data_IF_643342287623
#
_entry.id   IF_643342287623
#
_cell.length_a   1.000
_cell.length_b   1.000
_cell.length_c   1.000
_cell.angle_alpha   90.00
_cell.angle_beta   90.00
_cell.angle_gamma   90.00
#
_symmetry.space_group_name_H-M   'P 1'
#
loop_
_entity.id
_entity.type
_entity.pdbx_description
1 polymer ?
#
# COMPACT_ATOMS: atom_id res chain seq x y z
N UNK A 1 20.70 8.75 16.14
CA UNK A 1 20.73 7.42 17.32
C UNK A 1 19.82 6.65 16.82
N UNK A 2 20.70 5.35 17.30
CA UNK A 2 19.56 4.08 16.82
C UNK A 2 18.44 4.00 18.14
N UNK A 3 17.46 3.49 17.43
CA UNK A 3 16.70 2.87 18.31
C UNK A 3 15.83 1.37 18.18
N UNK A 4 15.49 1.07 19.69
CA UNK A 4 14.98 -0.60 19.93
C UNK A 4 14.26 -0.54 18.77
N UNK A 5 13.94 -1.92 18.69
CA UNK A 5 12.69 -2.71 17.86
C UNK A 5 11.63 -2.28 18.34
N UNK A 6 11.79 -2.50 19.85
CA UNK A 6 10.35 -2.09 20.69
C UNK A 6 9.94 -0.51 20.21
N UNK A 7 10.73 0.33 20.24
CA UNK A 7 10.71 1.50 19.94
C UNK A 7 10.14 2.29 18.56
N UNK A 8 10.90 0.92 17.77
CA UNK A 8 10.00 1.49 16.17
C UNK A 8 8.75 0.90 15.71
N UNK A 9 8.54 -0.40 16.78
CA UNK A 9 6.91 -1.29 16.62
C UNK A 9 6.25 -0.44 16.98
N UNK A 10 6.52 0.02 18.61
CA UNK A 10 5.76 1.26 18.99
C UNK A 10 5.20 2.49 17.84
N UNK A 11 6.32 3.49 17.43
CA UNK A 11 5.98 4.33 16.62
C UNK A 11 4.88 3.63 15.17
N UNK A 12 5.07 2.66 14.77
CA UNK A 12 4.45 1.98 14.07
C UNK A 12 2.93 2.18 14.48
N UNK A 13 2.59 1.54 15.13
CA UNK A 13 0.96 1.58 16.11
C UNK A 13 0.79 2.88 16.29
N UNK A 14 1.17 3.46 16.57
CA UNK A 14 1.16 5.23 16.76
C UNK A 14 0.53 5.82 15.23
N UNK A 15 1.07 5.81 14.41
CA UNK A 15 0.88 5.77 13.01
C UNK A 15 -0.78 5.30 12.84
N UNK A 16 -0.55 4.04 12.72
CA UNK A 16 -1.63 3.28 12.18
C UNK A 16 -2.74 4.06 12.95
N UNK A 17 -2.94 4.05 14.54
CA UNK A 17 -3.94 4.34 15.35
C UNK A 17 -4.63 6.08 14.84
N UNK A 18 -3.31 6.39 14.57
CA UNK A 18 -3.90 7.66 13.84
C UNK A 18 -4.78 8.07 12.58
N UNK A 19 -4.18 6.97 11.50
CA UNK A 19 -4.68 6.91 10.47
C UNK A 19 -6.43 6.24 10.58
N UNK A 20 -6.51 5.58 12.13
CA UNK A 20 -7.98 5.14 12.19
C UNK A 20 -9.29 6.26 12.31
N UNK A 21 -7.97 6.97 13.18
CA UNK A 21 -9.15 8.05 13.63
C UNK A 21 -9.00 9.57 12.75
N UNK A 22 -8.19 9.95 12.05
CA UNK A 22 -7.75 10.93 10.97
C UNK A 22 -7.49 11.01 9.84
N UNK A 23 -8.43 11.35 8.86
CA UNK A 23 -7.90 11.59 7.25
C UNK A 23 -6.49 11.54 6.97
N UNK A 24 -6.22 10.83 6.02
CA UNK A 24 -5.09 11.04 5.49
C UNK A 24 -4.88 12.76 4.61
N UNK A 25 -4.36 13.99 4.77
CA UNK A 25 -4.21 14.91 3.93
C UNK A 25 -4.40 15.06 2.81
N UNK A 26 -5.13 15.90 1.73
CA UNK A 26 -5.22 15.91 0.26
C UNK A 26 -4.05 16.11 -0.39
N UNK A 27 -2.97 16.50 -0.03
CA UNK A 27 -1.70 16.64 -0.53
C UNK A 27 -0.75 15.01 -0.16
N UNK A 28 -0.87 14.76 0.68
CA UNK A 28 -0.15 13.31 1.11
C UNK A 28 -0.90 12.25 -0.29
N UNK A 29 -2.42 12.28 -0.12
CA UNK A 29 -2.97 11.34 -0.71
C UNK A 29 -2.57 11.41 -2.47
N UNK A 30 -2.12 12.56 -2.68
CA UNK A 30 -2.20 13.26 -4.52
C UNK A 30 -0.51 12.50 -4.47
N UNK A 31 0.67 12.83 -3.04
CA UNK A 31 1.60 12.12 -3.38
C UNK A 31 1.62 11.19 -3.95
N UNK A 32 1.19 10.13 -2.42
CA UNK A 32 1.33 8.59 -2.87
C UNK A 32 0.88 8.26 -4.01
N UNK A 33 -0.20 8.81 -4.39
CA UNK A 33 -0.81 8.16 -5.87
C UNK A 33 0.06 8.60 -6.88
N UNK A 34 0.84 9.87 -7.03
CA UNK A 34 1.73 10.26 -7.96
C UNK A 34 3.03 9.24 -8.15
N UNK A 35 3.22 8.77 -6.54
CA UNK A 35 4.17 7.87 -6.98
C UNK A 35 3.90 6.40 -7.28
N UNK A 36 2.79 6.01 -6.58
CA UNK A 36 2.10 5.05 -7.15
C UNK A 36 2.03 4.66 -8.78
N UNK A 37 1.31 5.28 -9.14
CA UNK A 37 1.40 5.91 -10.69
C UNK A 37 2.71 5.49 -11.30
N UNK A 38 3.71 6.00 -10.86
CA UNK A 38 5.16 6.30 -11.78
C UNK A 38 5.72 4.76 -11.54
N UNK A 39 5.38 4.37 -10.28
CA UNK A 39 6.05 2.86 -10.08
C UNK A 39 5.45 2.01 -10.88
N UNK A 40 3.99 2.29 -11.40
CA UNK A 40 3.31 1.01 -11.86
C UNK A 40 4.03 1.15 -13.53
N UNK A 41 3.89 2.60 -13.90
CA UNK A 41 4.39 2.97 -15.75
C UNK A 41 6.11 2.50 -15.60
N UNK A 42 6.91 2.37 -14.40
CA UNK A 42 8.41 1.89 -14.33
C UNK A 42 8.08 0.37 -14.41
N UNK A 43 7.16 0.08 -14.28
CA UNK A 43 7.36 -1.47 -13.90
C UNK A 43 6.54 -2.19 -15.28
N UNK A 44 6.13 -1.26 -16.42
CA UNK A 44 5.85 -1.68 -17.39
C UNK A 44 6.52 -1.20 -18.68
N UNK A 45 7.62 -0.40 -18.33
CA UNK A 45 8.57 0.22 -19.04
C UNK A 45 9.58 -0.79 -19.47
N UNK A 46 9.54 -2.26 -19.09
CA UNK A 46 10.66 -3.54 -19.19
C UNK A 46 9.49 -4.51 -20.10
N UNK A 47 9.77 -5.53 -21.31
CA UNK A 47 9.08 -6.47 -21.84
C UNK A 47 8.73 -7.39 -20.28
N UNK A 48 9.89 -8.00 -19.48
CA UNK A 48 9.63 -8.51 -18.38
C UNK A 48 8.63 -8.51 -17.37
N UNK A 49 8.90 -7.04 -16.95
CA UNK A 49 7.51 -6.34 -16.02
C UNK A 49 6.21 -6.09 -16.38
N UNK A 50 6.08 -5.83 -17.73
CA UNK A 50 5.28 -6.06 -18.29
C UNK A 50 4.16 -7.50 -18.86
N UNK A 51 5.24 -8.30 -19.09
CA UNK A 51 4.20 -9.62 -19.42
C UNK A 51 4.28 -9.98 -18.03
N UNK A 52 4.76 -10.09 -16.71
CA UNK A 52 4.59 -10.44 -16.00
C UNK A 52 3.48 -9.63 -15.15
N UNK A 53 3.31 -8.39 -15.02
CA UNK A 53 1.82 -7.92 -14.80
C UNK A 53 0.61 -8.60 -15.53
N UNK A 54 0.82 -8.75 -16.87
CA UNK A 54 -0.05 -8.89 -17.96
C UNK A 54 -0.76 -10.58 -17.37
N UNK A 55 0.52 -11.43 -16.87
CA UNK A 55 0.28 -12.56 -16.23
C UNK A 55 -0.42 -12.70 -14.95
N UNK A 56 -0.27 -11.46 -14.04
CA UNK A 56 -0.51 -11.56 -12.73
C UNK A 56 -2.58 -11.34 -13.01
N UNK A 57 -2.40 -10.26 -13.52
CA UNK A 57 -3.64 -9.76 -13.70
C UNK A 57 -4.89 -11.03 -15.00
N UNK A 58 -4.70 -11.86 -15.48
CA UNK A 58 -5.47 -12.67 -15.97
C UNK A 58 -5.10 -14.21 -14.87
N UNK A 59 -4.22 -14.18 -13.87
CA UNK A 59 -4.01 -15.20 -13.11
C UNK A 59 -5.71 -14.79 -11.91
N UNK A 60 -5.17 -13.84 -11.72
CA UNK A 60 -6.01 -13.38 -10.26
C UNK A 60 -7.50 -12.68 -10.14
N UNK A 61 -7.84 -12.50 -11.68
CA UNK A 61 -8.94 -11.55 -11.96
C UNK A 61 -9.81 -11.99 -13.24
N UNK A 62 -8.92 -13.05 -14.15
CA UNK A 62 -9.79 -13.69 -15.12
C UNK A 62 -9.23 -12.69 -16.47
N UNK A 63 -8.88 -11.77 -16.22
CA UNK A 63 -8.55 -10.76 -17.17
C UNK A 63 -7.56 -9.82 -17.36
N UNK A 64 -6.35 -9.76 -18.00
CA UNK A 64 -5.08 -9.39 -18.58
C UNK A 64 -5.63 -7.96 -18.44
N UNK A 65 -6.50 -7.38 -18.98
CA UNK A 65 -6.84 -6.24 -19.42
C UNK A 65 -7.25 -5.38 -18.20
N UNK A 66 -7.70 -5.98 -17.36
CA UNK A 66 -7.85 -5.29 -15.84
C UNK A 66 -6.16 -4.37 -15.48
N UNK A 67 -5.20 -4.42 -15.84
CA UNK A 67 -4.12 -3.89 -15.75
C UNK A 67 -4.10 -2.42 -16.11
N UNK A 68 -5.08 -2.30 -17.38
CA UNK A 68 -4.93 -0.54 -17.72
C UNK A 68 -6.11 -0.05 -17.54
N UNK A 69 -6.71 -0.36 -16.32
CA UNK A 69 -7.88 0.07 -15.60
C UNK A 69 -6.86 0.27 -14.22
N UNK A 70 -5.98 -0.01 -13.96
CA UNK A 70 -5.58 0.40 -12.11
C UNK A 70 -5.29 1.61 -12.30
N UNK A 71 -5.09 2.13 -13.38
CA UNK A 71 -4.50 4.10 -13.24
C UNK A 71 -5.58 4.71 -13.25
N UNK A 72 -6.85 4.44 -13.31
CA UNK A 72 -7.93 5.21 -12.87
C UNK A 72 -8.59 4.65 -11.52
N UNK A 73 -8.21 3.34 -11.25
CA UNK A 73 -8.74 2.98 -9.96
C UNK A 73 -7.78 3.57 -8.69
N UNK A 74 -6.50 3.95 -8.63
CA UNK A 74 -5.75 4.60 -8.13
C UNK A 74 -6.23 6.21 -8.29
N UNK A 75 -5.97 6.34 -9.24
CA UNK A 75 -7.04 7.59 -9.12
C UNK A 75 -8.26 7.96 -8.15
N UNK A 76 -9.43 6.94 -8.15
CA UNK A 76 -10.60 7.37 -7.96
C UNK A 76 -10.29 6.76 -6.30
N UNK A 77 -9.31 6.52 -5.43
CA UNK A 77 -9.24 6.41 -4.21
C UNK A 77 -9.28 7.39 -3.24
N UNK A 78 -10.18 7.57 -2.31
CA UNK A 78 -10.70 8.34 -1.11
C UNK A 78 -9.53 8.47 0.12
N UNK A 79 -9.81 9.56 0.98
CA UNK A 79 -8.98 9.78 2.14
C UNK A 79 -9.75 8.82 3.04
N UNK A 80 -11.45 8.80 2.67
CA UNK A 80 -11.89 7.82 3.26
C UNK A 80 -12.35 6.20 3.00
N UNK A 81 -12.08 5.89 1.82
CA UNK A 81 -11.27 4.77 1.58
C UNK A 81 -10.24 4.11 2.27
N UNK A 82 -9.39 5.23 2.46
CA UNK A 82 -7.89 4.54 3.48
C UNK A 82 -8.23 4.47 4.52
N UNK A 83 -9.25 5.47 5.51
CA UNK A 83 -9.67 5.28 6.89
C UNK A 83 -10.89 4.27 6.94
N UNK A 84 -11.48 3.56 5.81
CA UNK A 84 -12.00 2.59 5.93
C UNK A 84 -11.10 1.08 6.08
N UNK A 85 -10.38 0.88 5.53
CA UNK A 85 -9.57 -0.38 5.20
C UNK A 85 -8.69 0.24 6.16
N UNK A 86 -8.23 0.79 7.02
CA UNK A 86 -7.26 0.96 8.14
C UNK A 86 -8.41 0.37 9.01
N UNK A 87 -9.72 0.81 9.35
CA UNK A 87 -10.25 0.48 10.58
C UNK A 87 -10.53 -1.11 9.95
N UNK A 88 -10.96 -1.81 9.18
CA UNK A 88 -10.86 -2.95 8.62
C UNK A 88 -10.37 -4.09 8.69
N UNK A 89 -8.94 -3.92 8.44
CA UNK A 89 -7.71 -4.78 8.08
C UNK A 89 -6.63 -4.30 9.57
N UNK A 90 -6.66 -3.49 9.27
CA UNK A 90 -5.28 -3.05 10.63
C UNK A 90 -6.01 -3.37 11.96
N UNK A 91 -6.43 -4.47 12.78
CA UNK A 91 -6.61 -4.75 13.61
C UNK A 91 -5.05 -5.55 14.39
N UNK A 92 -5.59 -6.44 15.77
CA UNK A 92 -4.40 -6.55 16.53
C UNK A 92 -4.84 -8.39 16.06
N UNK A 93 -5.94 -8.67 15.91
CA UNK A 93 -6.07 -9.85 15.98
C UNK A 93 -5.18 -10.66 14.36
N UNK A 94 -5.62 -9.52 12.89
CA UNK A 94 -4.73 -9.61 12.41
C UNK A 94 -3.43 -9.11 12.15
N UNK A 95 -2.68 -9.00 13.03
CA UNK A 95 -1.08 -8.59 13.13
C UNK A 95 0.06 -9.65 13.12
N UNK A 96 0.88 -9.40 12.60
CA UNK A 96 1.96 -10.72 12.62
C UNK A 96 3.47 -9.44 13.22
N UNK A 97 4.64 -9.78 13.83
CA UNK A 97 5.33 -9.15 14.20
C UNK A 97 6.55 -9.66 13.97
N UNK A 98 7.64 -9.48 13.43
CA UNK A 98 8.32 -10.19 12.88
C UNK A 98 9.91 -9.82 13.37
N UNK A 99 10.70 -10.24 14.21
CA UNK A 99 11.78 -9.34 15.11
C UNK A 99 13.15 -10.12 14.66
N UNK A 100 14.19 -9.59 13.91
CA UNK A 100 15.33 -9.74 13.99
C UNK A 100 16.08 -9.60 15.64
N UNK A 101 16.77 -10.75 16.13
CA UNK A 101 17.66 -10.04 17.02
C UNK A 101 18.80 -10.98 16.50
N UNK A 102 20.31 -9.74 16.65
CA UNK A 102 21.58 -10.33 16.90
C UNK A 102 21.90 -10.61 18.12
N UNK A 103 21.28 -12.05 18.47
CA UNK A 103 22.46 -12.81 19.47
C UNK A 103 24.26 -12.27 19.61
#
# INVERSE_FOLDING_TARGET
>A
KGHSNEECEEAIYEVIDELKTEPVSPEELEKAKTRTRADLIRQLNSNRGLAGQLAFYEVLTGDWRNLFKQLDEINKVTAEDIKRVVNEYFTSHNRTVGVIKTT
#
